data_IF_565639429984
#
_entry.id   IF_565639429984
#
_cell.length_a   1.000
_cell.length_b   1.000
_cell.length_c   1.000
_cell.angle_alpha   90.00
_cell.angle_beta   90.00
_cell.angle_gamma   90.00
#
_symmetry.space_group_name_H-M   'P 1'
#
loop_
_entity.id
_entity.type
_entity.pdbx_description
1 polymer ?
#
# COMPACT_ATOMS: atom_id res chain seq x y z
N UNK A 1 27.49 -13.24 -10.21
CA UNK A 1 25.99 -13.22 -10.21
C UNK A 1 25.86 -13.07 -8.85
N UNK A 2 24.95 -12.42 -8.41
CA UNK A 2 24.71 -12.42 -6.84
C UNK A 2 23.33 -13.48 -6.75
N UNK A 3 23.62 -14.57 -5.94
CA UNK A 3 22.61 -16.03 -5.97
C UNK A 3 21.57 -15.27 -5.32
N UNK A 4 21.43 -14.43 -4.68
CA UNK A 4 19.90 -14.08 -3.83
C UNK A 4 19.88 -12.40 -3.84
N UNK A 5 18.62 -11.73 -4.67
CA UNK A 5 17.98 -11.03 -4.87
C UNK A 5 17.38 -10.12 -3.21
N UNK A 6 17.97 -9.08 -2.94
CA UNK A 6 17.71 -8.43 -1.44
C UNK A 6 17.90 -8.80 -0.51
N UNK A 7 18.75 -10.00 -0.50
CA UNK A 7 19.31 -10.55 0.69
C UNK A 7 20.88 -9.75 0.79
N UNK A 8 21.19 -9.35 2.78
CA UNK A 8 21.67 -8.77 3.16
C UNK A 8 22.50 -9.60 3.96
N UNK A 9 24.01 -9.65 3.90
CA UNK A 9 24.45 -10.10 5.26
C UNK A 9 25.01 -9.02 5.69
N UNK A 10 25.09 -8.87 7.06
CA UNK A 10 26.22 -8.71 8.21
C UNK A 10 26.79 -9.09 9.06
N UNK A 11 27.98 -8.53 9.51
CA UNK A 11 28.66 -9.48 10.44
C UNK A 11 28.13 -8.72 11.80
N UNK A 12 27.81 -9.36 12.87
CA UNK A 12 27.34 -8.68 14.33
C UNK A 12 28.74 -8.28 14.81
N UNK A 13 28.73 -7.50 16.50
CA UNK A 13 29.54 -7.21 17.06
C UNK A 13 30.30 -8.58 17.88
N UNK A 14 29.47 -9.21 17.73
CA UNK A 14 29.87 -10.37 18.33
C UNK A 14 30.50 -11.84 17.58
N UNK A 15 30.72 -11.42 16.38
CA UNK A 15 30.99 -12.26 15.27
C UNK A 15 30.48 -12.70 14.05
N UNK A 16 28.98 -13.06 14.81
CA UNK A 16 28.44 -13.84 14.22
C UNK A 16 27.40 -13.49 12.68
N UNK A 17 27.39 -14.05 11.75
CA UNK A 17 26.59 -13.58 10.72
C UNK A 17 25.21 -13.86 10.54
N UNK A 18 24.82 -12.78 10.50
CA UNK A 18 23.21 -12.72 10.11
C UNK A 18 22.82 -12.20 8.08
N UNK A 19 21.73 -12.85 8.06
CA UNK A 19 21.38 -13.35 6.79
C UNK A 19 19.54 -12.55 6.88
N UNK A 20 19.43 -11.33 6.23
CA UNK A 20 18.63 -10.33 6.14
C UNK A 20 17.64 -10.23 4.95
N UNK A 21 16.43 -10.78 4.46
CA UNK A 21 15.66 -10.20 3.58
C UNK A 21 15.21 -8.89 3.45
N UNK A 22 15.64 -7.55 2.60
CA UNK A 22 15.05 -6.38 2.58
C UNK A 22 14.47 -6.01 1.52
N UNK A 23 12.88 -5.65 1.66
CA UNK A 23 11.67 -5.68 0.64
C UNK A 23 11.18 -4.66 0.59
N UNK A 24 10.47 -3.38 -0.08
CA UNK A 24 9.72 -2.38 0.32
C UNK A 24 9.93 -1.62 1.93
N UNK A 25 10.85 -1.32 2.00
CA UNK A 25 11.64 -0.86 4.19
C UNK A 25 11.24 -1.77 5.00
N UNK A 26 10.86 -3.31 4.79
CA UNK A 26 10.91 -4.57 5.59
C UNK A 26 11.95 -5.05 5.55
N UNK A 27 12.81 -5.53 6.27
CA UNK A 27 13.68 -6.17 6.65
C UNK A 27 13.64 -7.68 8.01
N UNK A 28 13.32 -8.30 7.23
CA UNK A 28 13.40 -9.88 8.00
C UNK A 28 14.71 -10.67 7.86
N UNK A 29 14.51 -11.26 9.00
CA UNK A 29 15.74 -12.45 9.54
C UNK A 29 15.37 -13.34 8.67
N UNK A 30 16.78 -14.03 8.06
CA UNK A 30 17.05 -15.31 7.63
C UNK A 30 17.63 -16.54 8.93
N UNK A 31 17.20 -17.08 9.41
CA UNK A 31 18.27 -17.75 10.58
C UNK A 31 18.88 -19.18 10.05
N UNK A 32 18.79 -19.15 8.21
CA UNK A 32 19.82 -20.16 7.87
C UNK A 32 20.97 -19.72 6.89
N UNK A 33 21.58 -20.95 6.38
CA UNK A 33 23.03 -20.02 5.96
C UNK A 33 22.75 -20.25 4.28
N UNK A 34 23.35 -18.93 3.26
CA UNK A 34 23.00 -19.67 2.10
C UNK A 34 23.73 -20.59 1.55
N UNK A 35 22.91 -20.98 0.71
CA UNK A 35 23.39 -22.36 -0.02
C UNK A 35 22.83 -23.76 0.58
N UNK A 36 21.73 -23.53 1.46
CA UNK A 36 21.12 -24.54 2.26
C UNK A 36 19.79 -24.95 2.01
N UNK A 37 19.31 -26.07 1.67
CA UNK A 37 17.41 -26.12 1.24
C UNK A 37 17.01 -24.96 1.78
N UNK A 38 17.17 -25.17 3.53
CA UNK A 38 16.51 -24.42 4.20
C UNK A 38 16.11 -22.75 4.05
N UNK A 39 17.55 -22.56 3.42
CA UNK A 39 17.61 -21.23 2.78
C UNK A 39 16.81 -20.80 1.85
N UNK A 40 16.94 -21.74 0.91
CA UNK A 40 16.18 -21.43 -0.50
C UNK A 40 14.43 -21.46 0.33
N UNK A 41 13.88 -22.17 1.05
CA UNK A 41 12.36 -22.31 1.34
C UNK A 41 12.23 -20.95 2.28
N UNK A 42 13.01 -20.45 3.02
CA UNK A 42 12.78 -19.25 3.50
C UNK A 42 12.65 -18.06 2.82
N UNK A 43 14.03 -18.27 1.60
CA UNK A 43 13.82 -17.32 0.63
C UNK A 43 13.37 -17.00 -0.34
N UNK A 44 12.18 -18.52 -0.55
CA UNK A 44 11.14 -18.36 -1.67
C UNK A 44 9.70 -17.65 -1.37
N UNK A 45 9.21 -18.10 0.33
CA UNK A 45 8.61 -17.88 1.04
C UNK A 45 8.53 -16.12 1.18
N UNK A 46 9.68 -15.67 1.50
CA UNK A 46 9.66 -14.06 1.41
C UNK A 46 9.69 -13.62 0.09
N UNK A 47 9.93 -13.99 -0.93
CA UNK A 47 9.99 -13.23 -2.51
C UNK A 47 8.74 -13.64 -2.81
N UNK A 48 8.01 -14.88 -2.82
CA UNK A 48 6.69 -14.85 -2.82
C UNK A 48 5.51 -14.19 -2.66
N UNK A 49 6.18 -13.74 -1.02
CA UNK A 49 5.29 -13.15 -0.41
C UNK A 49 4.84 -11.51 -0.57
N UNK A 50 2.98 -11.63 -1.16
CA UNK A 50 3.34 -10.50 -1.62
C UNK A 50 2.81 -9.09 -0.93
N UNK A 51 3.56 -8.43 -1.27
CA UNK A 51 4.44 -7.63 -0.20
C UNK A 51 3.02 -6.10 0.34
N UNK A 52 2.33 -6.57 1.14
CA UNK A 52 1.91 -5.64 1.47
C UNK A 52 2.10 -4.34 1.37
N UNK A 53 1.56 -4.02 0.27
CA UNK A 53 1.91 -2.12 0.24
C UNK A 53 1.69 -1.89 1.32
N UNK A 54 2.59 -0.75 1.85
CA UNK A 54 2.26 0.27 3.09
C UNK A 54 0.78 0.43 2.70
N UNK A 55 0.44 0.50 4.52
CA UNK A 55 -1.13 1.09 4.63
C UNK A 55 -1.57 2.08 3.27
N UNK A 56 -2.31 1.98 2.44
CA UNK A 56 -2.33 2.97 1.68
C UNK A 56 -3.34 3.68 2.51
N UNK A 57 -2.91 5.23 2.94
CA UNK A 57 -3.72 6.21 3.72
C UNK A 57 -5.27 5.70 3.20
N UNK A 58 -6.01 4.97 4.23
CA UNK A 58 -7.14 4.53 3.64
C UNK A 58 -8.06 5.99 3.55
N UNK A 59 -8.71 6.48 2.67
CA UNK A 59 -9.21 7.84 2.52
C UNK A 59 -10.46 7.13 3.70
N UNK A 60 -10.80 8.08 4.87
CA UNK A 60 -11.75 8.08 5.71
C UNK A 60 -12.98 7.48 5.48
N UNK A 61 -13.17 6.20 5.66
CA UNK A 61 -14.34 5.45 5.25
C UNK A 61 -15.14 5.82 5.55
N UNK A 62 -15.67 6.65 4.31
CA UNK A 62 -17.14 7.11 4.22
C UNK A 62 -17.69 6.53 4.89
N UNK A 63 -18.50 7.36 5.96
CA UNK A 63 -20.14 6.55 6.56
C UNK A 63 -20.81 6.15 5.13
N UNK A 64 -21.27 5.01 5.21
CA UNK A 64 -22.55 4.76 4.34
C UNK A 64 -23.91 5.80 4.85
N UNK A 65 -24.54 6.10 3.97
CA UNK A 65 -26.03 7.23 4.21
C UNK A 65 -25.53 8.64 4.47
N UNK A 66 -24.33 8.99 4.62
CA UNK A 66 -24.40 10.34 4.41
C UNK A 66 -23.77 10.72 3.30
N UNK A 67 -24.15 12.30 3.13
CA UNK A 67 -24.01 13.08 1.52
C UNK A 67 -22.77 13.00 0.75
N UNK A 68 -21.43 13.01 1.80
CA UNK A 68 -20.55 12.15 1.01
C UNK A 68 -20.10 11.39 0.41
N UNK A 69 -20.75 10.45 1.47
CA UNK A 69 -21.33 9.00 0.49
C UNK A 69 -21.60 8.75 -0.90
N UNK A 70 -22.95 9.45 -0.74
CA UNK A 70 -23.82 9.78 -2.25
C UNK A 70 -22.91 10.85 -3.34
N UNK A 71 -22.29 11.86 -2.86
CA UNK A 71 -21.50 12.10 -3.71
C UNK A 71 -20.60 11.96 -4.50
N UNK A 72 -20.01 10.63 -3.79
CA UNK A 72 -18.77 9.89 -4.44
C UNK A 72 -19.29 9.35 -5.30
N UNK A 73 -20.68 8.14 -4.97
CA UNK A 73 -21.34 7.28 -6.09
C UNK A 73 -21.71 8.16 -7.33
N UNK A 74 -22.00 9.34 -6.83
CA UNK A 74 -22.82 10.10 -8.34
C UNK A 74 -21.22 10.20 -9.00
N UNK A 75 -20.06 10.84 -8.27
CA UNK A 75 -18.71 11.07 -9.02
C UNK A 75 -18.25 10.13 -9.99
N UNK A 76 -18.44 8.58 -9.62
CA UNK A 76 -18.40 7.81 -10.33
C UNK A 76 -19.35 6.91 -11.49
N UNK A 77 -20.62 7.90 -11.53
CA UNK A 77 -21.55 7.18 -12.45
C UNK A 77 -21.24 7.51 -13.82
N UNK A 78 -21.74 7.33 -14.84
CA UNK A 78 -22.19 7.43 -16.00
C UNK A 78 -22.25 8.87 -16.27
N UNK A 79 -23.31 8.93 -15.30
CA UNK A 79 -24.42 10.67 -15.98
C UNK A 79 -23.35 11.53 -15.35
N UNK A 80 -22.36 11.41 -14.52
CA UNK A 80 -20.87 12.59 -14.27
C UNK A 80 -20.17 12.39 -15.28
N UNK A 81 -19.56 11.22 -15.56
CA UNK A 81 -18.34 11.02 -16.83
C UNK A 81 -18.64 11.38 -17.72
N UNK A 82 -19.81 11.51 -18.58
CA UNK A 82 -20.69 11.97 -19.62
C UNK A 82 -20.22 13.54 -19.80
N UNK A 83 -20.38 14.15 -19.03
CA UNK A 83 -20.86 15.56 -18.52
C UNK A 83 -19.02 16.35 -19.38
N UNK A 84 -19.52 17.59 -19.79
CA UNK A 84 -18.34 18.07 -19.96
C UNK A 84 -17.39 18.53 -18.97
N UNK A 85 -15.70 18.07 -19.05
CA UNK A 85 -14.58 18.92 -18.13
C UNK A 85 -15.25 19.85 -17.21
N UNK A 86 -15.28 20.88 -17.94
CA UNK A 86 -15.68 22.01 -16.92
C UNK A 86 -16.72 21.46 -15.82
N UNK A 87 -17.68 21.55 -16.52
CA UNK A 87 -19.29 21.08 -15.92
C UNK A 87 -18.48 19.86 -14.70
N UNK A 88 -17.79 19.10 -15.01
CA UNK A 88 -17.22 18.12 -14.05
C UNK A 88 -16.84 18.93 -12.54
N UNK A 89 -15.85 19.62 -13.30
CA UNK A 89 -14.80 20.52 -12.21
C UNK A 89 -15.91 21.88 -11.66
N UNK A 90 -16.26 22.33 -12.16
CA UNK A 90 -17.79 23.03 -10.96
C UNK A 90 -18.61 22.45 -10.12
N UNK A 91 -19.46 21.32 -10.57
CA UNK A 91 -20.40 20.64 -10.02
C UNK A 91 -19.50 19.95 -8.72
N UNK A 92 -18.42 19.37 -8.93
CA UNK A 92 -17.77 18.50 -7.99
C UNK A 92 -17.24 19.97 -6.93
N UNK A 93 -16.69 21.11 -7.43
CA UNK A 93 -16.44 22.47 -6.63
C UNK A 93 -17.96 22.25 -5.56
N UNK A 94 -18.82 22.29 -6.43
CA UNK A 94 -20.15 22.75 -5.58
C UNK A 94 -20.38 21.46 -4.50
N UNK A 95 -20.38 20.53 -5.10
CA UNK A 95 -21.05 19.42 -4.14
C UNK A 95 -19.40 19.08 -3.09
N UNK A 96 -18.40 19.33 -3.00
CA UNK A 96 -17.56 19.71 -2.10
C UNK A 96 -17.62 20.82 -1.25
N UNK A 97 -18.09 21.77 -1.26
CA UNK A 97 -18.48 22.86 -0.80
C UNK A 97 -19.48 22.64 0.52
N UNK A 98 -20.39 21.59 0.02
CA UNK A 98 -21.48 21.34 1.42
C UNK A 98 -21.23 20.37 2.65
N UNK A 99 -19.54 19.83 2.34
CA UNK A 99 -19.68 18.51 2.93
C UNK A 99 -18.80 19.76 4.04
N UNK A 100 -18.63 20.58 4.31
CA UNK A 100 -18.31 21.62 5.25
C UNK A 100 -19.36 22.62 5.73
N UNK A 101 -20.27 22.26 5.68
CA UNK A 101 -22.10 22.14 6.54
C UNK A 101 -21.38 22.04 7.72
N UNK A 102 -21.68 23.24 8.60
CA UNK A 102 -22.13 22.60 10.57
C UNK A 102 -23.28 22.63 10.68
N UNK A 103 -23.62 21.77 11.35
CA UNK A 103 -24.65 20.84 11.56
C UNK A 103 -24.90 21.56 12.83
N UNK A 104 -25.89 22.92 12.95
CA UNK A 104 -26.55 22.98 14.27
C UNK A 104 -27.20 22.20 14.31
#
# INVERSE_FOLDING_TARGET
MKPYQYVHCYRDRHGKVRYYYRRNGKQTPIPHVPGTIDFQIAYDALHQRPTATAPSLVAPTIKHGTLRWLCVQYFGSMDFSELDPETQRVRRRVLESTWEEPWE
#
